data_IF_024437343112
#
_entry.id   IF_024437343112
#
_cell.length_a   1.000
_cell.length_b   1.000
_cell.length_c   1.000
_cell.angle_alpha   90.00
_cell.angle_beta   90.00
_cell.angle_gamma   90.00
#
_symmetry.space_group_name_H-M   'P 1'
#
loop_
_entity.id
_entity.type
_entity.pdbx_description
1 polymer ?
#
# COMPACT_ATOMS: atom_id res chain seq x y z
N UNK A 1 -16.33 37.87 -4.51
CA UNK A 1 -15.79 36.51 -4.77
C UNK A 1 -16.87 35.43 -4.45
N UNK A 2 -16.90 34.64 -5.24
CA UNK A 2 -18.40 33.94 -6.25
C UNK A 2 -18.24 32.98 -5.01
N UNK A 3 -19.03 32.50 -4.21
CA UNK A 3 -19.25 31.12 -3.37
C UNK A 3 -18.36 29.56 -4.14
N UNK A 4 -19.40 29.55 -5.05
CA UNK A 4 -18.57 28.50 -6.14
C UNK A 4 -16.98 28.21 -6.39
N UNK A 5 -16.49 29.77 -6.40
CA UNK A 5 -14.73 29.99 -6.31
C UNK A 5 -14.42 29.44 -5.45
N UNK A 6 -14.51 29.94 -4.27
CA UNK A 6 -14.24 28.98 -2.82
C UNK A 6 -14.68 27.72 -2.37
N UNK A 7 -15.17 27.04 -3.10
CA UNK A 7 -15.64 25.26 -2.79
C UNK A 7 -14.88 25.37 -3.64
N UNK A 8 -14.70 25.28 -5.20
CA UNK A 8 -13.84 24.60 -5.75
C UNK A 8 -12.04 24.69 -5.31
N UNK A 9 -11.49 25.50 -4.64
CA UNK A 9 -10.60 26.12 -4.33
C UNK A 9 -10.43 24.56 -2.96
N UNK A 10 -10.90 25.08 -1.94
CA UNK A 10 -11.49 24.17 -1.15
C UNK A 10 -11.37 22.83 -1.26
N UNK A 11 -12.32 21.84 -2.25
CA UNK A 11 -12.25 20.88 -2.92
C UNK A 11 -10.83 20.32 -3.62
N UNK A 12 -9.91 21.29 -4.32
CA UNK A 12 -8.94 20.99 -5.00
C UNK A 12 -8.04 21.00 -3.85
N UNK A 13 -7.92 21.69 -2.70
CA UNK A 13 -6.57 21.65 -1.94
C UNK A 13 -6.56 20.34 -1.62
N UNK A 14 -7.53 20.26 -1.09
CA UNK A 14 -7.87 18.63 0.19
C UNK A 14 -7.85 17.66 -0.55
N UNK A 15 -8.56 17.49 -2.01
CA UNK A 15 -8.66 16.77 -3.16
C UNK A 15 -6.55 16.15 -3.14
N UNK A 16 -5.80 17.44 -2.88
CA UNK A 16 -5.11 17.28 -3.98
C UNK A 16 -4.06 16.99 -2.49
N UNK A 17 -3.93 17.66 -1.40
CA UNK A 17 -3.32 17.21 0.12
C UNK A 17 -3.98 16.39 0.56
N UNK A 18 -4.57 14.68 -0.22
CA UNK A 18 -4.97 14.03 0.29
C UNK A 18 -5.09 13.44 -0.27
N UNK A 19 -4.10 13.07 -1.49
CA UNK A 19 -3.36 11.61 -2.52
C UNK A 19 -4.52 11.83 -3.29
N UNK A 20 -5.34 12.52 -4.09
CA UNK A 20 -6.20 12.29 -4.68
C UNK A 20 -7.60 11.52 -4.60
N UNK A 21 -7.70 11.93 -3.01
CA UNK A 21 -8.57 10.78 -2.55
C UNK A 21 -10.26 11.28 -3.19
N UNK A 22 -11.19 10.43 -3.17
CA UNK A 22 -12.63 10.71 -3.58
C UNK A 22 -13.23 11.79 -2.78
N UNK A 23 -14.41 12.22 -3.12
CA UNK A 23 -15.21 13.22 -2.13
C UNK A 23 -15.22 12.37 -0.65
N UNK A 24 -16.38 11.37 -0.75
CA UNK A 24 -16.93 10.65 0.40
C UNK A 24 -15.56 10.61 1.36
N UNK A 25 -14.59 9.97 0.77
CA UNK A 25 -13.32 9.08 1.51
C UNK A 25 -12.95 10.57 2.25
N UNK A 26 -12.87 11.84 1.43
CA UNK A 26 -12.11 12.79 2.11
C UNK A 26 -13.12 13.59 3.11
N UNK A 27 -14.97 13.55 2.87
CA UNK A 27 -15.51 13.93 4.19
C UNK A 27 -15.17 12.62 5.25
N UNK A 28 -14.84 11.60 5.13
CA UNK A 28 -15.03 10.80 6.13
C UNK A 28 -13.68 10.89 6.85
N UNK A 29 -12.64 11.55 6.61
CA UNK A 29 -11.63 11.93 7.08
C UNK A 29 -11.60 12.67 7.96
N UNK A 30 -12.01 14.20 7.18
CA UNK A 30 -12.18 15.34 7.75
C UNK A 30 -13.22 15.34 9.21
N UNK A 31 -14.03 14.51 8.87
CA UNK A 31 -15.26 14.26 9.83
C UNK A 31 -14.89 13.80 11.40
N UNK A 32 -13.72 12.57 10.86
CA UNK A 32 -13.50 12.17 12.04
C UNK A 32 -11.95 12.93 12.67
N UNK A 33 -11.59 13.90 12.14
CA UNK A 33 -10.29 14.75 12.12
C UNK A 33 -10.42 15.75 13.47
N UNK A 34 -9.13 15.97 14.19
CA UNK A 34 -9.61 17.02 14.77
C UNK A 34 -8.38 18.13 14.64
N UNK A 35 -8.52 19.63 15.00
CA UNK A 35 -7.00 20.73 14.47
C UNK A 35 -7.01 21.11 12.87
N UNK A 36 -7.84 20.48 12.54
CA UNK A 36 -8.17 21.46 10.77
C UNK A 36 -9.20 22.36 11.05
N UNK A 37 -9.08 23.55 9.92
CA UNK A 37 -9.93 25.01 9.48
C UNK A 37 -10.81 24.28 9.32
N UNK A 38 -11.30 23.23 8.58
CA UNK A 38 -12.71 23.12 8.27
C UNK A 38 -13.58 22.37 8.58
N UNK A 39 -13.41 22.44 10.44
CA UNK A 39 -14.56 22.43 11.65
C UNK A 39 -16.05 23.21 10.92
N UNK A 40 -16.96 21.97 10.50
CA UNK A 40 -18.17 22.75 10.58
C UNK A 40 -18.18 23.00 8.82
N UNK A 41 -17.46 23.18 8.13
CA UNK A 41 -17.76 23.49 6.55
C UNK A 41 -17.79 22.47 5.96
N UNK A 42 -18.83 22.26 4.73
CA UNK A 42 -19.35 21.19 3.84
C UNK A 42 -18.23 21.00 2.63
N UNK A 43 -17.72 20.33 2.38
CA UNK A 43 -16.74 20.40 1.08
C UNK A 43 -18.05 19.80 0.37
N UNK A 44 -18.25 20.73 -0.81
CA UNK A 44 -19.08 20.07 -1.90
C UNK A 44 -17.58 19.84 -2.96
N UNK A 45 -17.97 18.75 -3.94
CA UNK A 45 -17.32 18.37 -4.80
C UNK A 45 -17.83 19.47 -5.88
N UNK A 46 -17.46 20.19 -7.08
CA UNK A 46 -18.04 20.99 -7.97
C UNK A 46 -18.82 19.71 -8.83
N UNK A 47 -19.72 20.23 -9.13
CA UNK A 47 -20.51 19.55 -10.24
C UNK A 47 -19.32 18.86 -11.85
N UNK A 48 -18.82 20.27 -11.91
CA UNK A 48 -17.96 20.01 -13.37
C UNK A 48 -16.56 20.05 -12.70
N UNK A 49 -16.39 19.63 -12.18
CA UNK A 49 -14.55 19.04 -11.10
C UNK A 49 -14.34 17.81 -12.16
N UNK A 50 -13.08 17.90 -13.03
CA UNK A 50 -12.23 16.36 -13.50
C UNK A 50 -11.04 16.82 -13.62
N UNK A 51 -10.28 15.62 -12.28
CA UNK A 51 -9.30 15.97 -12.05
C UNK A 51 -7.86 15.21 -13.30
N UNK A 52 -7.47 15.83 -13.88
CA UNK A 52 -6.44 15.30 -14.98
C UNK A 52 -5.98 13.94 -14.68
N UNK A 53 -5.17 14.21 -13.37
CA UNK A 53 -4.43 13.15 -12.72
C UNK A 53 -5.21 11.45 -12.50
N UNK A 54 -6.73 12.38 -11.78
CA UNK A 54 -7.25 11.11 -11.23
C UNK A 54 -8.14 10.34 -12.83
N UNK A 55 -8.09 10.92 -13.49
CA UNK A 55 -8.42 10.08 -15.27
C UNK A 55 -8.18 9.70 -16.16
N UNK A 56 -6.72 9.81 -15.66
CA UNK A 56 -5.90 9.28 -17.07
C UNK A 56 -5.47 8.08 -16.02
N UNK A 57 -5.37 8.46 -14.52
CA UNK A 57 -4.62 6.88 -13.42
C UNK A 57 -5.30 6.26 -12.77
N UNK A 58 -6.58 6.27 -12.38
CA UNK A 58 -8.02 5.80 -12.11
C UNK A 58 -8.53 4.89 -12.67
N UNK A 59 -8.00 3.31 -12.48
CA UNK A 59 -8.77 2.17 -13.19
C UNK A 59 -9.45 2.27 -12.41
N UNK A 60 -10.72 1.63 -13.13
CA UNK A 60 -12.04 0.89 -12.94
C UNK A 60 -11.81 -0.42 -12.03
N UNK A 61 -11.83 -0.44 -10.64
CA UNK A 61 -11.41 -1.84 -9.81
C UNK A 61 -12.79 -2.67 -10.03
N UNK A 62 -12.85 -3.47 -10.28
CA UNK A 62 -13.95 -4.10 -10.63
C UNK A 62 -14.06 -5.53 -9.37
N UNK A 63 -14.96 -5.15 -8.49
CA UNK A 63 -14.50 -5.87 -6.94
C UNK A 63 -15.05 -7.24 -7.17
N UNK A 64 -14.09 -7.89 -6.10
CA UNK A 64 -13.40 -9.58 -5.70
C UNK A 64 -15.16 -10.15 -5.21
N UNK A 65 -15.04 -11.27 -6.06
CA UNK A 65 -16.52 -11.96 -6.24
C UNK A 65 -16.48 -12.89 -4.78
N UNK A 66 -16.52 -13.33 -3.56
CA UNK A 66 -16.26 -14.65 -2.64
C UNK A 66 -15.35 -14.18 -1.47
N UNK A 67 -15.98 -13.72 -0.23
CA UNK A 67 -15.21 -13.46 0.97
C UNK A 67 -15.10 -15.39 1.53
N UNK A 68 -14.00 -15.72 1.31
CA UNK A 68 -13.86 -16.97 1.84
C UNK A 68 -13.64 -16.93 3.45
N UNK A 69 -14.75 -17.29 4.19
CA UNK A 69 -14.23 -17.15 5.90
C UNK A 69 -13.62 -17.92 6.39
N UNK A 70 -12.27 -17.32 6.83
CA UNK A 70 -11.13 -18.15 7.61
C UNK A 70 -11.23 -17.09 8.82
N UNK A 71 -10.74 -18.30 9.30
CA UNK A 71 -10.80 -17.61 11.22
C UNK A 71 -9.70 -16.36 10.96
N UNK A 72 -10.09 -15.54 11.57
CA UNK A 72 -9.01 -14.45 11.79
C UNK A 72 -7.76 -14.35 12.27
N UNK A 73 -6.70 -14.33 11.71
CA UNK A 73 -5.60 -14.27 12.02
C UNK A 73 -5.48 -13.22 13.17
N UNK A 74 -4.69 -13.84 14.29
CA UNK A 74 -4.07 -12.71 15.32
C UNK A 74 -3.01 -11.25 14.90
N UNK A 75 -3.03 -10.66 15.44
CA UNK A 75 -2.27 -9.66 14.75
C UNK A 75 -0.69 -10.13 14.96
N UNK A 76 -0.06 -9.64 13.73
CA UNK A 76 1.01 -10.29 13.01
C UNK A 76 1.39 -11.57 13.13
N UNK A 77 0.14 -12.72 13.29
CA UNK A 77 0.07 -14.04 12.96
C UNK A 77 0.68 -14.09 11.58
N UNK A 78 -0.17 -13.58 10.88
CA UNK A 78 -0.43 -13.74 9.07
C UNK A 78 0.34 -12.18 8.09
N UNK A 79 1.70 -12.31 7.73
CA UNK A 79 2.09 -11.09 7.03
C UNK A 79 2.00 -11.89 5.16
N UNK A 80 1.58 -10.69 5.28
CA UNK A 80 1.68 -11.46 3.31
C UNK A 80 2.72 -10.18 2.51
N UNK A 81 3.28 -10.95 2.05
CA UNK A 81 4.54 -10.07 1.11
C UNK A 81 4.58 -10.51 -0.54
N UNK A 82 4.92 -9.32 -0.96
CA UNK A 82 4.62 -9.15 -2.53
C UNK A 82 5.76 -7.67 -2.97
N UNK A 83 6.59 -7.96 -4.15
CA UNK A 83 7.51 -7.15 -4.61
C UNK A 83 6.44 -6.49 -5.86
N UNK A 84 6.84 -5.55 -5.94
CA UNK A 84 6.65 -4.66 -6.81
C UNK A 84 7.33 -4.19 -7.90
N UNK A 85 7.54 -4.14 -9.19
CA UNK A 85 8.64 -3.31 -10.42
C UNK A 85 8.13 -3.24 -11.31
N UNK A 86 8.94 -2.84 -12.45
CA UNK A 86 10.26 -1.32 -12.43
C UNK A 86 8.95 -0.22 -11.60
N UNK A 87 9.71 0.59 -11.01
CA UNK A 87 8.97 1.93 -10.35
C UNK A 87 9.47 2.86 -11.90
N UNK A 88 8.51 3.49 -12.83
CA UNK A 88 8.63 4.32 -13.15
C UNK A 88 7.96 5.68 -13.07
N UNK A 89 8.54 6.73 -13.30
CA UNK A 89 9.91 7.17 -13.51
C UNK A 89 10.97 6.62 -12.57
N UNK A 90 12.10 6.77 -12.57
CA UNK A 90 13.49 6.03 -11.23
C UNK A 90 13.38 6.79 -10.52
N UNK A 91 13.45 6.68 -9.38
CA UNK A 91 13.76 7.43 -7.84
C UNK A 91 15.22 6.68 -7.46
N UNK A 92 16.17 7.53 -8.04
CA UNK A 92 17.76 7.36 -7.36
C UNK A 92 18.15 5.92 -8.02
N UNK A 93 18.61 5.36 -7.19
CA UNK A 93 19.19 3.49 -7.16
C UNK A 93 17.77 2.56 -7.32
N UNK A 94 16.69 3.00 -6.90
CA UNK A 94 15.22 2.29 -6.13
C UNK A 94 14.86 1.95 -7.66
N UNK A 95 14.86 0.79 -7.94
CA UNK A 95 13.88 0.14 -9.47
C UNK A 95 12.76 -0.75 -8.95
N UNK A 96 12.33 -1.33 -8.03
CA UNK A 96 11.62 -1.90 -7.01
C UNK A 96 10.90 -1.64 -6.08
N UNK A 97 9.54 -1.74 -5.10
CA UNK A 97 9.61 -1.84 -3.44
C UNK A 97 8.71 -2.97 -3.55
N UNK A 98 9.19 -3.61 -1.97
CA UNK A 98 8.44 -4.60 -1.75
C UNK A 98 7.39 -4.17 -0.33
N UNK A 99 6.39 -4.82 -0.56
CA UNK A 99 5.03 -4.54 0.46
C UNK A 99 4.97 -5.42 1.60
N UNK A 100 4.83 -5.72 2.86
CA UNK A 100 4.40 -6.11 3.60
C UNK A 100 3.37 -5.58 4.61
N UNK A 101 2.57 -6.77 4.50
CA UNK A 101 1.06 -6.19 4.90
C UNK A 101 0.46 -7.45 6.27
N UNK A 102 -0.08 -6.89 7.66
CA UNK A 102 -0.62 -7.68 8.44
C UNK A 102 -1.96 -8.32 7.94
N UNK A 103 -2.54 -9.29 7.98
CA UNK A 103 -3.65 -10.04 7.25
C UNK A 103 -4.64 -9.48 8.38
N UNK A 104 -4.32 -9.15 9.33
CA UNK A 104 -6.10 -8.51 10.58
C UNK A 104 -5.84 -7.57 10.17
N UNK A 105 -4.94 -6.56 10.76
CA UNK A 105 -4.96 -5.31 10.88
C UNK A 105 -4.96 -4.17 9.62
N UNK A 106 -4.05 -4.96 8.62
CA UNK A 106 -3.76 -4.31 7.56
C UNK A 106 -2.65 -3.05 7.76
N UNK A 107 -1.64 -3.28 9.23
CA UNK A 107 -0.08 -2.45 9.09
C UNK A 107 0.44 -2.95 8.02
N UNK A 108 0.85 -1.85 7.71
CA UNK A 108 2.00 -2.31 6.01
C UNK A 108 2.89 -1.41 6.10
N UNK A 109 4.06 -2.24 5.83
CA UNK A 109 5.66 -1.27 5.90
C UNK A 109 5.93 -1.63 4.07
N UNK A 110 6.89 -0.38 3.85
CA UNK A 110 7.41 -0.27 2.56
C UNK A 110 8.71 -0.31 2.27
N UNK A 111 9.55 -1.49 1.91
CA UNK A 111 11.11 -1.14 1.82
C UNK A 111 11.11 -0.98 -0.11
N UNK A 112 11.78 0.01 -0.76
CA UNK A 112 12.57 0.41 -1.49
C UNK A 112 13.61 -0.79 -1.82
N UNK A 113 13.59 -1.20 -3.14
CA UNK A 113 14.86 -2.52 -3.50
C UNK A 113 15.27 -1.68 -4.75
N UNK A 114 16.83 -1.78 -4.66
CA UNK A 114 17.54 -1.51 -6.10
C UNK A 114 17.68 -2.60 -7.02
N UNK A 115 17.54 -3.79 -6.55
CA UNK A 115 17.62 -5.15 -7.08
C UNK A 115 16.38 -5.92 -6.47
N UNK A 116 15.53 -7.25 -7.54
CA UNK A 116 14.92 -8.36 -6.57
C UNK A 116 15.83 -9.12 -5.73
N UNK A 117 17.08 -9.00 -6.14
CA UNK A 117 17.65 -10.49 -5.51
C UNK A 117 18.38 -9.87 -3.84
N UNK A 118 17.95 -8.81 -2.98
CA UNK A 118 17.99 -8.28 -2.44
C UNK A 118 16.72 -8.25 -1.15
N UNK A 119 15.68 -8.84 -1.66
CA UNK A 119 14.71 -8.88 -1.49
C UNK A 119 14.37 -9.77 0.03
N UNK A 120 15.01 -10.90 0.01
CA UNK A 120 14.65 -12.31 1.29
C UNK A 120 16.08 -11.38 2.25
N UNK A 121 16.79 -10.58 1.75
CA UNK A 121 17.76 -10.27 2.55
C UNK A 121 16.66 -8.87 3.60
N UNK A 122 15.91 -8.13 2.90
CA UNK A 122 15.09 -7.08 3.38
C UNK A 122 13.98 -7.41 4.27
N UNK A 123 13.52 -8.69 3.64
CA UNK A 123 12.00 -9.42 4.26
C UNK A 123 13.11 -9.71 6.08
N UNK A 124 13.72 -10.77 5.76
CA UNK A 124 14.53 -11.00 6.73
C UNK A 124 14.66 -10.04 8.05
N UNK A 125 15.38 -9.27 7.14
CA UNK A 125 15.63 -7.53 8.43
C UNK A 125 14.41 -7.14 8.99
N UNK A 126 13.37 -6.91 8.00
CA UNK A 126 12.04 -6.46 8.54
C UNK A 126 11.35 -8.03 9.64
N UNK A 127 11.22 -9.01 9.53
CA UNK A 127 10.85 -9.81 10.34
C UNK A 127 11.57 -9.41 12.01
N UNK A 128 12.80 -9.73 11.71
CA UNK A 128 13.92 -9.30 13.00
C UNK A 128 13.48 -7.83 13.57
N UNK A 129 13.12 -7.07 12.70
CA UNK A 129 12.79 -6.00 13.65
C UNK A 129 11.50 -5.99 14.10
N UNK A 130 10.36 -6.67 13.29
CA UNK A 130 8.65 -6.93 13.89
C UNK A 130 9.12 -7.65 15.05
N UNK A 131 9.81 -8.58 15.09
CA UNK A 131 9.69 -9.72 16.25
C UNK A 131 10.45 -8.93 17.54
N UNK A 132 11.35 -7.97 17.74
CA UNK A 132 12.24 -6.95 18.44
C UNK A 132 11.25 -5.99 18.82
N UNK A 133 10.52 -5.37 17.95
CA UNK A 133 9.45 -4.37 18.54
C UNK A 133 8.14 -4.99 19.06
N UNK A 134 7.60 -5.96 18.59
CA UNK A 134 6.54 -6.65 19.34
C UNK A 134 6.47 -7.71 20.07
N UNK A 135 7.63 -8.45 20.93
CA UNK A 135 8.03 -9.75 21.58
C UNK A 135 6.57 -10.51 22.18
N UNK A 136 6.10 -10.11 22.22
CA UNK A 136 4.33 -10.77 22.82
C UNK A 136 3.47 -11.16 21.24
N UNK A 137 3.94 -10.72 20.45
CA UNK A 137 3.33 -11.58 18.94
C UNK A 137 4.28 -11.89 18.14
N UNK A 138 3.69 -13.33 18.17
CA UNK A 138 4.48 -14.43 17.29
C UNK A 138 3.93 -14.22 15.61
N UNK A 139 4.46 -14.18 14.84
CA UNK A 139 4.99 -14.23 13.61
C UNK A 139 4.25 -15.88 13.27
N UNK A 140 3.41 -16.54 12.75
CA UNK A 140 3.44 -17.87 12.69
C UNK A 140 3.62 -18.06 10.62
N UNK A 141 2.94 -17.38 10.15
CA UNK A 141 3.11 -17.58 8.53
C UNK A 141 3.33 -16.15 8.11
N UNK A 142 4.12 -16.61 6.71
CA UNK A 142 4.75 -15.83 5.74
C UNK A 142 3.95 -16.00 4.43
N UNK A 143 3.60 -15.47 3.97
CA UNK A 143 2.54 -15.41 2.63
C UNK A 143 3.63 -15.10 1.66
N UNK A 144 4.40 -15.57 0.63
CA UNK A 144 5.23 -15.28 -0.60
C UNK A 144 4.08 -15.56 -1.84
N UNK A 145 4.32 -14.17 -2.97
CA UNK A 145 3.99 -14.72 -4.12
C UNK A 145 5.35 -15.58 -4.78
N UNK A 146 4.82 -16.51 -5.16
CA UNK A 146 6.13 -17.51 -6.07
C UNK A 146 7.29 -16.98 -6.72
N UNK A 147 7.40 -15.73 -6.65
CA UNK A 147 8.86 -15.30 -7.13
C UNK A 147 10.64 -15.77 -6.59
N UNK A 148 11.20 -16.34 -7.39
CA UNK A 148 12.35 -17.26 -7.03
C UNK A 148 13.43 -15.91 -6.16
N UNK A 149 12.69 -14.79 -5.93
CA UNK A 149 13.51 -14.06 -5.40
C UNK A 149 13.39 -14.29 -3.50
N UNK A 150 12.57 -14.95 -3.37
CA UNK A 150 12.25 -15.25 -1.64
C UNK A 150 12.61 -16.93 -1.28
N UNK A 151 13.48 -17.14 -2.61
CA UNK A 151 14.39 -18.68 -2.46
C UNK A 151 15.57 -19.09 -1.72
N UNK A 152 15.52 -17.65 -0.69
CA UNK A 152 16.98 -18.03 -0.15
C UNK A 152 17.54 -19.12 1.01
N UNK A 153 17.99 -19.63 1.00
CA UNK A 153 18.40 -20.77 1.75
C UNK A 153 18.17 -20.12 2.95
N UNK A 154 19.07 -19.06 3.24
CA UNK A 154 19.47 -18.20 4.60
C UNK A 154 18.18 -17.65 4.82
N UNK A 155 17.53 -17.74 4.41
CA UNK A 155 15.82 -16.71 4.92
C UNK A 155 14.83 -17.99 5.46
N UNK A 156 15.08 -19.11 4.37
CA UNK A 156 14.31 -20.00 4.62
C UNK A 156 14.91 -21.28 6.33
N UNK A 157 15.93 -20.92 6.18
CA UNK A 157 16.30 -21.76 7.31
C UNK A 157 16.52 -21.18 8.11
N UNK A 158 16.21 -19.35 8.49
CA UNK A 158 16.11 -18.43 9.71
C UNK A 158 14.41 -18.96 10.19
N UNK A 159 13.59 -18.72 8.82
CA UNK A 159 12.57 -18.87 9.26
C UNK A 159 12.18 -20.02 10.23
N UNK A 160 12.34 -21.56 9.36
CA UNK A 160 12.18 -22.65 10.23
C UNK A 160 12.78 -22.76 11.60
N UNK A 161 13.74 -22.12 11.57
CA UNK A 161 14.91 -22.47 13.05
C UNK A 161 13.53 -21.54 14.36
N UNK A 162 12.98 -20.52 13.81
CA UNK A 162 11.95 -19.91 14.58
C UNK A 162 10.36 -19.99 14.55
N UNK A 163 10.39 -20.95 14.11
CA UNK A 163 9.26 -21.81 13.81
C UNK A 163 8.05 -20.71 12.80
N UNK A 164 8.62 -20.20 12.10
CA UNK A 164 7.55 -19.22 10.91
C UNK A 164 7.43 -19.97 9.84
N UNK A 165 6.00 -20.60 9.68
CA UNK A 165 6.10 -21.11 8.34
C UNK A 165 6.00 -19.90 6.95
N UNK A 166 6.71 -20.67 6.23
CA UNK A 166 6.56 -19.73 4.69
C UNK A 166 5.76 -20.31 3.69
N UNK A 167 4.27 -20.05 3.44
CA UNK A 167 3.51 -20.44 2.10
C UNK A 167 3.88 -19.78 0.61
N UNK A 168 3.97 -20.35 -0.49
CA UNK A 168 4.12 -19.85 -1.49
C UNK A 168 2.70 -20.03 -2.19
N UNK A 169 2.64 -18.68 -2.85
CA UNK A 169 1.11 -18.89 -3.65
C UNK A 169 1.33 -19.89 -5.06
N UNK A 170 0.40 -20.64 -4.81
CA UNK A 170 0.18 -21.60 -6.17
C UNK A 170 -0.12 -20.58 -7.61
N UNK A 171 0.20 -20.70 -8.37
CA UNK A 171 -0.06 -20.21 -9.41
C UNK A 171 -1.37 -19.89 -9.80
N UNK A 172 -2.25 -19.07 -9.86
CA UNK A 172 -4.03 -18.57 -9.70
C UNK A 172 -4.47 -18.84 -8.54
N UNK A 173 -4.02 -19.15 -7.45
CA UNK A 173 -5.01 -18.71 -6.13
C UNK A 173 -4.93 -17.65 -5.65
N UNK A 174 -5.07 -16.38 -6.24
CA UNK A 174 -5.31 -15.28 -6.16
C UNK A 174 -5.75 -14.74 -4.79
N UNK A 175 -6.12 -15.64 -4.13
CA UNK A 175 -7.28 -15.42 -2.83
C UNK A 175 -5.65 -15.75 -1.87
N UNK A 176 -4.89 -15.75 -1.75
CA UNK A 176 -4.05 -15.95 -0.26
C UNK A 176 -3.18 -14.47 -0.21
N UNK A 177 -3.00 -13.65 -1.76
CA UNK A 177 -2.25 -12.92 -1.19
C UNK A 177 -3.06 -11.53 -1.89
N UNK A 178 -4.07 -11.50 -2.23
CA UNK A 178 -4.93 -10.26 -1.91
C UNK A 178 -4.70 -9.12 -1.44
N UNK A 179 -4.43 -9.03 -0.47
CA UNK A 179 -4.06 -7.82 0.22
C UNK A 179 -2.47 -7.11 -0.09
N UNK A 180 -1.78 -8.19 -0.27
CA UNK A 180 -0.45 -7.34 -0.47
C UNK A 180 -0.54 -6.52 -2.22
N UNK A 181 -0.75 -7.66 -2.86
CA UNK A 181 -1.57 -7.04 -4.24
C UNK A 181 -2.58 -6.04 -4.27
N UNK A 182 -3.59 -5.79 -2.95
CA UNK A 182 -4.19 -4.72 -3.50
C UNK A 182 -3.60 -3.52 -2.91
N UNK A 183 -2.69 -3.60 -1.78
CA UNK A 183 -2.09 -2.43 -1.24
C UNK A 183 -0.95 -1.77 -2.78
N UNK A 184 -0.22 -2.71 -3.38
CA UNK A 184 0.51 -2.58 -4.57
C UNK A 184 -0.39 -1.66 -5.46
N UNK A 185 -2.03 -2.14 -5.68
CA UNK A 185 -2.21 -1.09 -6.74
C UNK A 185 -2.81 0.19 -5.93
N UNK A 186 -3.18 0.23 -4.67
CA UNK A 186 -3.27 1.61 -3.90
C UNK A 186 -2.08 2.47 -4.26
N UNK A 187 -0.89 2.08 -3.47
CA UNK A 187 0.07 2.88 -3.69
C UNK A 187 0.67 3.57 -5.21
N UNK A 188 0.38 2.80 -6.36
CA UNK A 188 0.20 2.91 -7.64
C UNK A 188 -0.33 4.29 -7.76
N UNK A 189 -1.78 3.76 -7.76
CA UNK A 189 -3.11 5.15 -7.98
C UNK A 189 -2.68 6.03 -7.00
N UNK A 190 -1.40 6.33 -5.75
CA UNK A 190 -1.73 7.58 -5.15
C UNK A 190 -0.49 8.07 -5.98
N UNK A 191 0.61 7.32 -5.91
CA UNK A 191 2.11 7.34 -6.18
C UNK A 191 1.95 7.98 -7.80
N UNK A 192 1.80 7.46 -8.83
CA UNK A 192 1.31 7.64 -10.35
C UNK A 192 0.71 9.16 -10.11
N UNK A 193 -0.48 9.75 -9.95
CA UNK A 193 -0.82 11.09 -10.02
C UNK A 193 -0.09 12.23 -9.03
N UNK A 194 0.49 11.71 -8.23
CA UNK A 194 1.45 12.67 -7.52
C UNK A 194 2.96 13.29 -8.20
N UNK A 195 3.52 12.06 -8.99
CA UNK A 195 4.41 12.25 -9.33
C UNK A 195 4.60 12.83 -11.05
N UNK A 196 3.10 12.85 -11.75
CA UNK A 196 2.74 13.41 -12.82
C UNK A 196 2.68 14.67 -12.76
N UNK A 197 1.83 15.54 -11.29
CA UNK A 197 1.41 16.83 -10.83
C UNK A 197 3.37 17.44 -10.79
N UNK A 198 3.86 16.73 -9.56
CA UNK A 198 4.95 17.50 -9.20
C UNK A 198 6.27 18.13 -9.89
N UNK A 199 6.00 17.44 -11.21
CA UNK A 199 6.93 17.27 -12.10
C UNK A 199 8.08 17.53 -11.68
N UNK A 200 8.24 16.81 -10.31
CA UNK A 200 10.04 16.18 -9.71
C UNK A 200 10.72 15.79 -10.29
N UNK A 201 12.22 16.80 -10.49
CA UNK A 201 13.32 16.41 -11.65
C UNK A 201 13.67 14.51 -11.14
N UNK A 202 13.11 13.91 -11.90
CA UNK A 202 13.63 12.38 -11.90
C UNK A 202 15.37 12.90 -11.86
N UNK A 203 15.76 13.02 -10.95
CA UNK A 203 17.44 12.74 -10.88
C UNK A 203 17.94 11.62 -11.30
N UNK A 204 18.75 11.25 -12.71
CA UNK A 204 19.94 10.80 -13.23
C UNK A 204 20.05 9.66 -11.96
#
# INVERSE_FOLDING_TARGET
MNQKFRDLKNFMTWHECLSHLGLSMMCCIINNSFGHSLNNQKILMPNDYNCVGCSQDKLIIKPSFTKIEYESPTFLECIQCDICGLIHPLSGPFRYFMVLIDALTSWSHVCLLSTRNVASTRLLAQIIKLKVQFPNHSIKTICLDNAGEFLSQTFLDYCMSIGIDVEYLVAHNHTQNGLAESLIKHLQLIARPLLLRTKLPLSD
#
